data_IF_363531227717
#
_entry.id   IF_363531227717
#
_cell.length_a   1.000
_cell.length_b   1.000
_cell.length_c   1.000
_cell.angle_alpha   90.00
_cell.angle_beta   90.00
_cell.angle_gamma   90.00
#
_symmetry.space_group_name_H-M   'P 1'
#
loop_
_entity.id
_entity.type
_entity.pdbx_description
1 polymer ?
#
# COMPACT_ATOMS: atom_id res chain seq x y z
N UNK A 1 52.26 4.08 -7.47
CA UNK A 1 51.51 3.48 -7.66
C UNK A 1 50.67 2.79 -6.15
N UNK A 2 49.61 3.33 -5.88
CA UNK A 2 49.31 3.62 -4.74
C UNK A 2 47.81 2.37 -4.47
N UNK A 3 48.25 1.16 -3.96
CA UNK A 3 47.00 -0.26 -3.85
C UNK A 3 45.98 0.26 -3.65
N UNK A 4 44.68 -0.07 -4.33
CA UNK A 4 43.61 0.42 -4.21
C UNK A 4 43.00 0.08 -2.86
N UNK A 5 42.06 1.17 -2.27
CA UNK A 5 41.57 1.16 -0.41
C UNK A 5 40.60 -0.08 -0.51
N UNK A 6 41.18 -1.05 0.60
CA UNK A 6 40.27 -2.17 0.97
C UNK A 6 39.17 -1.61 1.87
N UNK A 7 38.71 -0.39 1.54
CA UNK A 7 37.89 -0.28 2.39
C UNK A 7 36.38 -0.13 1.45
N UNK A 8 36.53 -0.31 -0.03
CA UNK A 8 35.57 -0.44 -0.61
C UNK A 8 35.06 -1.52 -0.59
N UNK A 9 35.83 -2.69 -0.43
CA UNK A 9 35.28 -4.18 -0.55
C UNK A 9 34.01 -4.67 0.63
N UNK A 10 33.64 -3.75 1.23
CA UNK A 10 33.07 -3.86 2.73
C UNK A 10 31.93 -3.65 2.57
N UNK A 11 31.15 -3.10 1.31
CA UNK A 11 29.98 -2.26 1.36
C UNK A 11 28.79 -3.22 0.36
N UNK A 12 29.42 -4.24 -0.17
CA UNK A 12 28.58 -5.23 -0.64
C UNK A 12 28.11 -6.62 -0.38
N UNK A 13 28.04 -6.98 0.86
CA UNK A 13 27.85 -7.84 1.43
C UNK A 13 27.14 -7.75 2.81
N UNK A 14 26.47 -6.13 3.03
CA UNK A 14 25.22 -6.18 3.76
C UNK A 14 23.78 -6.28 3.42
N UNK A 15 23.46 -6.98 2.05
CA UNK A 15 21.98 -6.27 1.62
C UNK A 15 21.93 -7.76 0.62
N UNK A 16 21.70 -8.98 1.66
CA UNK A 16 21.19 -10.21 0.98
C UNK A 16 20.68 -11.29 2.47
N UNK A 17 19.67 -11.61 2.68
CA UNK A 17 18.92 -12.42 3.56
C UNK A 17 17.34 -12.23 3.88
N UNK A 18 16.71 -12.18 3.39
CA UNK A 18 15.37 -11.80 3.40
C UNK A 18 14.70 -12.81 2.49
N UNK A 19 14.14 -14.20 2.76
CA UNK A 19 14.11 -14.95 1.46
C UNK A 19 12.77 -14.66 1.04
N UNK A 20 12.85 -14.13 0.15
CA UNK A 20 11.57 -13.65 -0.81
C UNK A 20 11.41 -14.10 -1.94
N UNK A 21 10.32 -15.18 -1.67
CA UNK A 21 9.90 -16.54 -2.43
C UNK A 21 8.57 -16.33 -3.37
N UNK A 22 8.87 -15.81 -4.77
CA UNK A 22 7.78 -15.82 -5.06
C UNK A 22 6.57 -17.06 -5.29
N UNK A 23 5.49 -17.16 -5.40
CA UNK A 23 5.17 -18.51 -5.18
C UNK A 23 4.67 -18.92 -7.23
N UNK A 24 4.98 -20.51 -6.94
CA UNK A 24 4.60 -20.42 -8.85
C UNK A 24 3.45 -20.31 -9.53
N UNK A 25 2.54 -20.22 -8.67
CA UNK A 25 0.80 -19.53 -8.83
C UNK A 25 1.27 -18.38 -9.53
N UNK A 26 1.51 -17.16 -8.51
CA UNK A 26 1.57 -15.61 -8.57
C UNK A 26 2.82 -15.67 -9.77
N UNK A 27 4.39 -16.26 -9.83
CA UNK A 27 5.15 -16.29 -10.81
C UNK A 27 3.80 -16.53 -12.45
N UNK A 28 3.27 -17.22 -12.41
CA UNK A 28 2.75 -17.70 -13.70
C UNK A 28 1.89 -16.39 -13.71
N UNK A 29 1.18 -15.87 -13.32
CA UNK A 29 0.00 -14.59 -13.32
C UNK A 29 1.11 -13.29 -13.60
N UNK A 30 1.91 -12.92 -12.57
CA UNK A 30 3.23 -12.30 -13.62
C UNK A 30 3.75 -12.01 -15.00
N UNK A 31 3.75 -13.34 -15.29
CA UNK A 31 4.38 -13.55 -16.40
C UNK A 31 3.62 -13.46 -17.72
N UNK A 32 1.95 -14.03 -17.17
CA UNK A 32 0.62 -13.47 -18.09
C UNK A 32 0.77 -11.56 -18.18
N UNK A 33 0.62 -11.00 -17.28
CA UNK A 33 1.06 -9.76 -17.18
C UNK A 33 1.66 -9.03 -18.39
N UNK A 34 2.79 -9.95 -18.64
CA UNK A 34 3.69 -9.03 -19.01
C UNK A 34 3.27 -8.92 -20.60
N UNK A 35 2.70 -10.04 -21.29
CA UNK A 35 1.84 -10.26 -22.67
C UNK A 35 0.81 -9.28 -23.01
N UNK A 36 0.63 -8.66 -22.53
CA UNK A 36 -0.27 -7.49 -22.14
C UNK A 36 0.02 -6.26 -22.78
N UNK A 37 1.58 -6.41 -22.94
CA UNK A 37 2.53 -5.07 -22.55
C UNK A 37 3.22 -5.20 -23.91
N UNK A 38 3.70 -4.25 -25.28
CA UNK A 38 4.37 -3.89 -25.97
C UNK A 38 5.83 -3.93 -25.34
N UNK A 39 6.33 -3.83 -24.56
CA UNK A 39 7.41 -2.90 -23.28
C UNK A 39 7.47 -3.75 -22.24
N UNK A 40 8.43 -4.81 -21.66
CA UNK A 40 8.23 -4.82 -19.90
C UNK A 40 8.11 -3.95 -19.35
N UNK A 41 9.16 -3.36 -19.49
CA UNK A 41 8.95 -1.48 -18.22
C UNK A 41 7.30 -1.09 -18.30
N UNK A 42 6.34 -1.32 -19.02
CA UNK A 42 5.13 -0.89 -18.96
C UNK A 42 4.36 -1.84 -18.02
N UNK A 43 4.83 -3.19 -17.43
CA UNK A 43 4.35 -3.74 -16.80
C UNK A 43 4.40 -3.79 -15.31
N UNK A 44 5.09 -2.79 -14.69
CA UNK A 44 5.75 -2.42 -13.43
C UNK A 44 4.55 -2.13 -12.72
N UNK A 45 3.67 -1.25 -13.00
CA UNK A 45 3.14 -1.13 -12.02
C UNK A 45 1.73 -2.74 -11.94
N UNK A 46 1.53 -3.27 -12.59
CA UNK A 46 0.53 -4.07 -12.40
C UNK A 46 1.40 -5.39 -11.55
N UNK A 47 2.61 -5.58 -12.33
CA UNK A 47 3.65 -5.97 -11.10
C UNK A 47 3.43 -6.06 -9.22
N UNK A 48 3.15 -4.57 -9.07
CA UNK A 48 3.47 -4.16 -7.86
C UNK A 48 2.03 -4.12 -7.35
N UNK A 49 1.12 -4.32 -7.95
CA UNK A 49 -0.14 -4.47 -7.62
C UNK A 49 -0.56 -6.02 -6.97
N UNK A 50 0.00 -6.89 -7.94
CA UNK A 50 0.08 -8.34 -8.01
C UNK A 50 1.00 -9.07 -6.46
N UNK A 51 1.98 -8.10 -7.00
CA UNK A 51 2.50 -8.49 -5.09
C UNK A 51 2.50 -7.97 -4.05
N UNK A 52 1.40 -6.61 -4.00
CA UNK A 52 0.76 -5.83 -2.62
C UNK A 52 -0.63 -6.69 -2.31
N UNK A 53 -0.64 -7.57 -3.16
CA UNK A 53 -2.79 -8.00 -2.96
C UNK A 53 -2.08 -9.58 -2.27
N UNK A 54 -0.77 -9.82 -3.01
CA UNK A 54 -0.26 -11.29 -2.26
C UNK A 54 0.67 -11.54 -1.07
N UNK A 55 1.51 -10.14 -0.74
CA UNK A 55 1.90 -10.02 0.60
C UNK A 55 1.49 -9.19 1.48
N UNK A 56 0.43 -8.03 0.98
CA UNK A 56 0.10 -7.29 2.01
C UNK A 56 0.81 -5.66 1.66
N UNK A 57 2.12 -6.12 0.97
CA UNK A 57 2.91 -4.42 0.49
C UNK A 57 4.46 -5.19 0.07
N UNK A 58 4.94 -4.27 -0.15
CA UNK A 58 6.12 -3.95 -0.96
C UNK A 58 7.33 -4.46 -0.66
N UNK A 59 7.73 -4.99 -0.62
CA UNK A 59 9.05 -5.25 0.32
C UNK A 59 10.11 -4.63 -0.68
N UNK A 60 11.54 -4.26 -0.24
CA UNK A 60 12.84 -4.11 -0.44
C UNK A 60 13.13 -5.06 -1.47
N UNK A 61 12.89 -6.56 -1.10
CA UNK A 61 13.62 -7.76 -2.27
C UNK A 61 12.95 -7.47 -3.00
N UNK A 62 11.03 -7.79 -2.98
CA UNK A 62 9.98 -7.90 -3.97
C UNK A 62 10.76 -6.49 -4.89
N UNK A 63 10.98 -5.30 -4.86
CA UNK A 63 11.35 -4.70 -5.66
C UNK A 63 12.68 -4.69 -6.23
N UNK A 64 13.54 -5.66 -5.61
CA UNK A 64 14.67 -5.95 -6.57
C UNK A 64 14.52 -7.56 -7.54
N UNK A 65 13.17 -8.21 -6.77
CA UNK A 65 13.04 -9.45 -7.54
C UNK A 65 12.07 -8.55 -8.75
N UNK A 66 11.26 -7.81 -8.73
CA UNK A 66 10.52 -7.32 -9.90
C UNK A 66 11.38 -6.69 -11.25
N UNK A 67 12.54 -5.35 -10.20
CA UNK A 67 13.68 -5.24 -11.12
C UNK A 67 14.44 -6.36 -12.10
N UNK A 68 14.54 -7.18 -11.43
CA UNK A 68 15.15 -8.22 -12.26
C UNK A 68 14.50 -9.21 -13.25
N UNK A 69 13.45 -8.85 -12.80
CA UNK A 69 12.38 -9.47 -13.57
C UNK A 69 11.63 -9.03 -15.01
N UNK A 70 11.52 -8.06 -15.15
CA UNK A 70 11.00 -6.84 -15.64
C UNK A 70 12.46 -5.44 -16.39
N UNK A 71 14.01 -6.56 -16.18
CA UNK A 71 14.73 -6.13 -16.79
C UNK A 71 15.28 -4.41 -16.73
N UNK A 72 15.45 -3.99 -15.45
CA UNK A 72 15.48 -2.49 -14.83
C UNK A 72 16.15 -2.60 -13.88
N UNK A 73 16.76 -1.33 -13.55
CA UNK A 73 17.21 -1.07 -12.24
C UNK A 73 16.63 -0.64 -11.55
N UNK A 74 16.85 -1.22 -9.98
CA UNK A 74 15.93 -1.35 -8.05
C UNK A 74 15.39 0.18 -8.35
N UNK A 75 16.04 0.95 -8.89
CA UNK A 75 15.59 2.54 -9.02
C UNK A 75 14.27 2.35 -9.30
N UNK A 76 14.17 2.08 -10.72
CA UNK A 76 13.08 2.96 -11.15
C UNK A 76 11.77 1.85 -10.85
N UNK A 77 11.78 0.47 -10.19
CA UNK A 77 10.69 0.50 -9.42
C UNK A 77 10.16 1.13 -8.07
N UNK A 78 11.51 1.24 -7.44
CA UNK A 78 11.41 2.07 -6.12
C UNK A 78 10.75 3.65 -6.22
N UNK A 79 11.33 4.46 -7.58
CA UNK A 79 10.75 5.18 -7.96
C UNK A 79 8.92 5.43 -8.25
N UNK A 80 8.59 4.50 -8.39
CA UNK A 80 7.04 4.00 -8.41
C UNK A 80 6.75 3.97 -7.71
N UNK A 81 6.94 2.68 -6.43
CA UNK A 81 6.41 2.92 -5.30
C UNK A 81 6.52 3.91 -4.45
N UNK A 82 7.10 4.90 -4.55
CA UNK A 82 7.61 6.29 -3.70
C UNK A 82 6.51 7.42 -4.04
N UNK A 83 6.25 7.11 -5.38
CA UNK A 83 5.58 8.08 -6.66
C UNK A 83 4.11 7.97 -6.34
N UNK A 84 3.60 6.57 -6.45
CA UNK A 84 2.53 5.89 -6.18
C UNK A 84 1.92 6.09 -4.86
N UNK A 85 0.85 6.57 -4.15
CA UNK A 85 0.26 6.51 -2.91
C UNK A 85 -0.02 5.29 -1.97
N UNK A 86 -0.95 4.49 -3.16
CA UNK A 86 -1.14 3.63 -3.48
C UNK A 86 -0.42 2.03 -2.69
N UNK A 87 1.21 2.01 -3.34
CA UNK A 87 1.72 0.88 -2.79
C UNK A 87 2.38 1.39 -1.51
N UNK A 88 2.15 0.72 -0.60
CA UNK A 88 2.92 0.39 0.93
C UNK A 88 4.22 -0.88 0.71
N UNK A 89 5.14 0.57 1.14
CA UNK A 89 6.33 -0.36 2.22
C UNK A 89 6.39 -1.19 3.41
N UNK A 90 5.29 -0.70 4.41
CA UNK A 90 5.11 -1.50 5.61
C UNK A 90 3.62 -2.44 5.63
N UNK A 91 3.97 -3.16 6.25
CA UNK A 91 2.86 -3.71 6.46
C UNK A 91 1.59 -2.68 7.24
N UNK A 92 0.30 -3.21 6.28
CA UNK A 92 -0.92 -2.92 7.37
C UNK A 92 -1.38 -3.88 7.89
N UNK A 93 -2.60 -3.18 8.42
CA UNK A 93 -3.45 -4.14 9.04
C UNK A 93 -4.68 -4.88 8.22
N UNK A 94 -5.37 -6.03 8.56
CA UNK A 94 -5.76 -7.02 8.06
C UNK A 94 -6.95 -5.94 6.74
N UNK A 95 -7.20 -5.36 7.56
CA UNK A 95 -8.26 -4.11 7.19
C UNK A 95 -8.00 -2.55 6.94
N UNK A 96 -8.34 -2.32 5.62
CA UNK A 96 -7.62 -0.94 5.94
C UNK A 96 -8.42 0.06 5.24
N UNK A 97 -9.15 0.76 6.38
CA UNK A 97 -9.66 2.09 6.17
C UNK A 97 -9.69 2.80 5.87
N UNK A 98 -10.08 3.72 4.38
CA UNK A 98 -9.41 4.45 3.82
C UNK A 98 -10.69 5.64 3.93
N UNK A 99 -10.43 7.41 4.58
CA UNK A 99 -11.27 8.28 4.60
C UNK A 99 -11.21 9.03 3.94
N UNK A 100 -12.11 9.68 2.39
CA UNK A 100 -11.93 10.67 2.08
C UNK A 100 -11.61 11.90 2.71
N UNK A 101 -11.00 12.82 2.62
CA UNK A 101 -10.65 14.40 3.33
C UNK A 101 -10.96 15.31 2.14
N UNK A 102 -10.96 15.00 0.86
CA UNK A 102 -10.92 16.14 0.32
C UNK A 102 -12.42 17.24 0.28
N UNK A 103 -12.65 18.22 0.11
CA UNK A 103 -13.19 19.33 0.22
C UNK A 103 -14.84 18.89 0.41
N UNK A 104 -15.73 18.07 -0.78
CA UNK A 104 -16.80 17.74 -0.12
C UNK A 104 -17.33 16.28 1.35
N UNK A 105 -15.87 15.81 1.03
CA UNK A 105 -15.66 14.94 2.37
C UNK A 105 -16.05 15.55 3.57
N UNK A 106 -14.84 16.80 3.24
CA UNK A 106 -14.43 17.67 4.53
C UNK A 106 -16.08 18.72 5.54
N UNK A 107 -17.05 19.16 4.02
CA UNK A 107 -17.82 19.46 4.88
C UNK A 107 -18.76 18.65 5.00
N UNK A 108 -18.96 17.06 4.37
CA UNK A 108 -20.09 16.27 4.71
C UNK A 108 -19.37 15.93 5.98
N UNK A 109 -18.48 15.84 6.79
CA UNK A 109 -17.65 15.68 8.06
C UNK A 109 -17.27 14.36 8.27
N UNK A 110 -16.43 14.31 7.31
CA UNK A 110 -15.46 13.03 7.03
C UNK A 110 -14.08 13.12 8.25
N UNK A 111 -13.93 14.49 8.50
CA UNK A 111 -13.01 14.31 9.53
C UNK A 111 -13.37 14.05 10.95
N UNK A 112 -14.94 14.30 11.51
CA UNK A 112 -15.58 13.48 12.12
C UNK A 112 -15.80 11.90 11.78
N UNK A 113 -16.23 11.49 10.83
CA UNK A 113 -16.02 10.22 10.77
C UNK A 113 -14.40 9.30 11.10
N UNK A 114 -13.62 9.58 10.33
CA UNK A 114 -12.09 9.47 11.11
C UNK A 114 -11.70 9.69 12.21
N UNK A 115 -12.23 10.77 12.74
CA UNK A 115 -12.09 10.80 14.47
C UNK A 115 -12.26 9.38 15.21
N UNK A 116 -13.98 9.38 14.65
CA UNK A 116 -14.74 7.88 15.28
C UNK A 116 -13.70 6.69 15.22
N UNK A 117 -13.92 6.51 14.00
CA UNK A 117 -12.80 5.09 13.80
C UNK A 117 -11.47 5.07 14.66
N UNK A 118 -10.42 6.43 14.79
CA UNK A 118 -9.60 5.90 15.57
C UNK A 118 -10.12 5.97 16.89
N UNK A 119 -11.16 6.65 17.67
CA UNK A 119 -11.63 6.05 18.93
C UNK A 119 -11.80 4.90 19.10
N UNK A 120 -12.42 4.40 18.44
CA UNK A 120 -12.99 2.86 18.48
C UNK A 120 -11.78 1.87 18.26
N UNK A 121 -10.85 2.31 17.62
CA UNK A 121 -9.89 1.17 17.11
C UNK A 121 -8.39 1.49 18.23
N UNK A 122 -8.44 2.94 19.22
CA UNK A 122 -7.86 3.42 20.15
C UNK A 122 -6.08 3.65 19.45
N UNK A 123 -7.08 4.42 18.29
CA UNK A 123 -5.77 5.07 17.10
C UNK A 123 -5.79 6.54 17.97
N UNK A 124 -4.95 7.39 17.28
CA UNK A 124 -4.75 9.00 17.50
C UNK A 124 -5.56 9.85 16.36
N UNK A 125 -6.45 10.36 16.53
CA UNK A 125 -7.30 10.80 15.50
C UNK A 125 -6.21 12.03 14.82
N UNK A 126 -5.57 12.85 15.68
CA UNK A 126 -4.36 13.85 14.74
C UNK A 126 -3.35 13.63 14.47
N UNK A 127 -2.66 12.14 14.31
CA UNK A 127 -1.69 11.42 13.90
C UNK A 127 -1.62 11.35 12.36
N UNK A 128 -0.84 12.05 12.00
CA UNK A 128 -0.40 11.88 10.22
C UNK A 128 0.15 10.62 9.76
N UNK A 129 -0.58 10.22 8.33
CA UNK A 129 -0.39 9.17 8.02
C UNK A 129 -1.13 7.67 8.28
N UNK A 130 -0.98 6.34 7.64
CA UNK A 130 -1.35 5.43 8.01
C UNK A 130 -0.52 5.04 9.70
N UNK A 131 -2.18 4.59 10.61
CA UNK A 131 -1.93 4.08 12.36
C UNK A 131 -2.74 2.72 11.91
N UNK A 132 -1.79 1.99 12.18
CA UNK A 132 -2.17 0.17 12.57
C UNK A 132 -2.34 0.14 14.34
N UNK A 133 -3.61 -0.72 14.31
CA UNK A 133 -3.69 -1.24 15.36
C UNK A 133 -2.43 -2.39 15.89
N UNK A 134 -2.52 -2.25 17.41
CA UNK A 134 -1.41 -3.02 18.22
C UNK A 134 -1.74 -4.72 17.87
N UNK A 135 -2.90 -5.07 17.66
CA UNK A 135 -3.73 -6.53 17.37
C UNK A 135 -2.98 -6.48 15.55
N UNK A 136 -3.01 -5.68 14.42
CA UNK A 136 -2.71 -5.84 13.43
C UNK A 136 -3.68 -6.13 12.60
N UNK A 137 -5.08 -5.62 13.27
CA UNK A 137 -6.19 -5.92 12.44
C UNK A 137 -6.74 -4.54 11.32
N UNK A 138 -6.27 -4.06 11.67
CA UNK A 138 -7.04 -2.30 11.25
C UNK A 138 -5.76 -1.27 10.99
N UNK A 139 -5.92 -0.75 10.10
CA UNK A 139 -5.07 0.45 9.53
C UNK A 139 -6.25 1.46 9.13
N UNK A 140 -5.97 2.85 9.52
CA UNK A 140 -6.94 3.73 9.71
C UNK A 140 -5.99 4.68 8.89
N UNK A 141 -6.05 5.82 7.50
CA UNK A 141 -5.82 6.99 7.34
C UNK A 141 -6.98 7.20 6.20
N UNK A 142 -6.21 8.92 6.24
CA UNK A 142 -7.20 9.69 5.40
C UNK A 142 -6.45 9.35 3.86
N UNK A 143 -7.38 9.72 2.97
CA UNK A 143 -7.19 9.79 1.37
C UNK A 143 -7.82 10.75 1.27
N UNK A 144 -7.03 11.22 -0.77
CA UNK A 144 -7.43 11.93 -1.13
C UNK A 144 -9.05 11.79 -1.54
N UNK A 145 -9.21 12.55 -2.94
CA UNK A 145 -10.80 12.15 -3.61
C UNK A 145 -11.34 10.54 -4.41
N UNK A 146 -12.27 10.39 -3.60
CA UNK A 146 -12.32 8.36 -3.82
C UNK A 146 -13.95 8.65 -4.69
N UNK A 147 -13.68 9.89 -5.77
CA UNK A 147 -14.74 10.58 -7.06
C UNK A 147 -16.32 10.11 -6.40
N UNK A 148 -16.84 9.81 -4.91
CA UNK A 148 -18.15 9.92 -5.21
C UNK A 148 -18.85 11.07 -4.41
N UNK A 149 -18.34 12.23 -5.12
CA UNK A 149 -18.33 13.41 -4.15
C UNK A 149 -19.83 14.04 -3.88
N UNK A 150 -20.71 13.85 -4.27
CA UNK A 150 -22.12 13.61 -3.84
C UNK A 150 -22.57 13.12 -3.20
N UNK A 151 -21.99 12.29 -2.66
CA UNK A 151 -22.62 11.16 -1.40
C UNK A 151 -21.83 11.28 -0.47
N UNK A 152 -20.89 12.32 -0.05
CA UNK A 152 -19.73 12.58 0.80
C UNK A 152 -21.23 12.30 2.47
N UNK A 153 -20.23 11.63 3.64
CA UNK A 153 -18.51 11.39 3.37
C UNK A 153 -18.64 9.86 2.88
N UNK A 154 -17.71 10.12 2.11
CA UNK A 154 -17.18 8.58 1.26
C UNK A 154 -16.11 7.98 1.95
N UNK A 155 -16.15 6.95 2.25
CA UNK A 155 -14.67 5.76 2.78
C UNK A 155 -14.64 4.10 1.87
N UNK A 156 -13.35 3.96 1.86
CA UNK A 156 -13.51 2.35 1.35
C UNK A 156 -12.69 1.39 2.24
N UNK A 157 -13.18 0.20 3.07
CA UNK A 157 -12.47 -0.69 3.25
C UNK A 157 -11.66 -1.45 2.69
N UNK A 158 -10.38 -1.95 2.31
CA UNK A 158 -9.96 -2.53 1.51
C UNK A 158 -10.21 -1.76 0.34
N UNK A 159 -10.99 -3.14 -0.58
CA UNK A 159 -11.23 -2.46 -1.86
C UNK A 159 -12.92 -2.15 -2.17
N UNK A 160 -13.57 -2.54 -0.69
CA UNK A 160 -15.21 -2.09 -0.27
C UNK A 160 -15.48 -0.40 -0.75
N UNK A 161 -16.64 -0.30 -1.29
CA UNK A 161 -16.11 1.37 -1.39
C UNK A 161 -18.04 1.23 -0.61
N UNK A 162 -17.76 2.49 0.22
CA UNK A 162 -18.67 2.87 0.97
C UNK A 162 -19.22 4.62 1.12
N UNK A 163 -20.85 4.70 0.41
CA UNK A 163 -21.33 6.08 0.55
C UNK A 163 -21.94 6.98 1.81
N UNK A 164 -22.31 8.32 1.89
CA UNK A 164 -22.96 8.32 3.31
C UNK A 164 -22.81 8.06 4.36
N UNK A 165 -21.45 7.43 4.69
CA UNK A 165 -21.11 7.36 5.68
C UNK A 165 -21.73 7.71 7.23
N UNK A 166 -22.76 7.18 7.85
CA UNK A 166 -22.96 7.50 9.12
C UNK A 166 -21.91 6.98 10.57
N UNK A 167 -21.71 7.25 11.65
CA UNK A 167 -21.56 6.77 12.97
C UNK A 167 -22.12 5.06 13.25
N UNK A 168 -23.24 5.14 12.64
CA UNK A 168 -23.85 3.92 12.55
C UNK A 168 -23.59 2.47 11.45
N UNK A 169 -23.27 3.38 10.31
CA UNK A 169 -22.67 2.66 9.52
C UNK A 169 -21.02 1.95 9.42
N UNK A 170 -20.59 3.28 10.06
CA UNK A 170 -18.76 3.00 10.06
C UNK A 170 -19.03 1.91 11.42
N UNK A 171 -19.73 1.78 12.26
CA UNK A 171 -19.85 0.52 13.40
C UNK A 171 -20.61 -0.90 12.84
N UNK A 172 -21.32 -0.35 11.71
CA UNK A 172 -21.60 -2.23 10.75
C UNK A 172 -20.79 -2.27 10.03
N UNK A 173 -19.73 -1.63 9.10
CA UNK A 173 -18.36 -1.85 8.43
C UNK A 173 -17.02 -2.62 9.50
N UNK A 174 -17.10 -1.99 10.65
CA UNK A 174 -16.57 -2.50 11.80
C UNK A 174 -16.87 -4.03 11.88
N UNK A 175 -18.40 -4.10 11.58
CA UNK A 175 -18.83 -5.31 11.89
C UNK A 175 -18.53 -6.50 11.37
N UNK A 176 -18.60 -5.91 10.08
CA UNK A 176 -18.36 -7.11 8.82
C UNK A 176 -16.70 -7.15 8.44
N UNK A 177 -16.02 -6.39 9.07
CA UNK A 177 -14.14 -6.21 9.03
C UNK A 177 -13.76 -7.22 10.30
N UNK A 178 -14.61 -8.51 10.64
CA UNK A 178 -14.08 -9.23 11.52
C UNK A 178 -13.32 -10.76 10.83
#
# INVERSE_FOLDING_TARGET
MSAPDSTQQNRASVLSTGNFVVPPALEAELNELVTHYPVKRSASLMFLHAIQEHFGYVSKEAIEWIAKKLELQPINVYELVTFYPMFRQEPAGKHQIKVCRTLSCALGGSHKLHKYFCEKLGLDSHAHGVQTTKDGKYSVEFVECLASCGTAPVMMCNEDFYEGVTNQKADEILGKCK
#
